data_IF_548844511784
#
_entry.id   IF_548844511784
#
_cell.length_a   1.000
_cell.length_b   1.000
_cell.length_c   1.000
_cell.angle_alpha   90.00
_cell.angle_beta   90.00
_cell.angle_gamma   90.00
#
_symmetry.space_group_name_H-M   'P 1'
#
loop_
_entity.id
_entity.type
_entity.pdbx_description
1 polymer ?
2 non-polymer ?
3 water ?
#
# COMPACT_ATOMS: atom_id res chain seq x y z
N UNK A 1 0.84 -0.69 -4.29
CA UNK A 1 -0.52 -0.68 -3.71
C UNK A 1 -0.47 0.10 -2.39
N UNK A 2 -1.60 0.73 -2.02
CA UNK A 2 -1.83 1.16 -0.66
C UNK A 2 -2.91 0.29 -0.07
N UNK A 3 -2.65 -0.20 1.14
CA UNK A 3 -3.58 -0.98 1.91
C UNK A 3 -3.80 -0.27 3.23
N UNK A 4 -4.82 0.56 3.31
CA UNK A 4 -5.04 1.32 4.50
C UNK A 4 -3.83 2.16 4.78
N UNK A 5 -3.20 2.11 5.93
CA UNK A 5 -2.10 3.01 6.24
C UNK A 5 -0.76 2.67 5.67
N UNK A 6 -0.60 1.55 4.97
CA UNK A 6 0.73 1.15 4.50
C UNK A 6 0.74 0.96 3.01
N UNK A 7 1.90 1.08 2.45
CA UNK A 7 2.18 0.85 1.04
C UNK A 7 2.94 -0.43 0.90
N UNK A 8 2.57 -1.26 -0.04
CA UNK A 8 3.29 -2.50 -0.29
C UNK A 8 3.35 -2.70 -1.78
N UNK A 9 4.55 -2.79 -2.33
CA UNK A 9 4.68 -2.75 -3.78
C UNK A 9 4.04 -1.50 -4.30
N UNK A 10 3.21 -1.55 -5.34
CA UNK A 10 2.66 -0.33 -5.92
C UNK A 10 1.29 0.03 -5.35
X LIG B 1 3.32 -18.73 17.09
X LIG B 1 3.35 -19.92 16.77
X LIG B 1 4.14 -18.22 18.01
X LIG B 1 2.40 -17.90 16.58
X LIG B 1 4.75 -18.74 18.39
X LIG B 1 4.10 -17.36 18.20
X LIG B 1 1.83 -18.20 15.98
X LIG B 1 2.41 -17.05 16.81
#
# INVERSE_FOLDING_TARGET
>A
VALFPVALFP
>B hetero
1 URE C O N1 N2 HN11 HN12 HN21 HN22
#
